data_IF_781897033052
#
_entry.id   IF_781897033052
#
_cell.length_a   1.000
_cell.length_b   1.000
_cell.length_c   1.000
_cell.angle_alpha   90.00
_cell.angle_beta   90.00
_cell.angle_gamma   90.00
#
_symmetry.space_group_name_H-M   'P 1'
#
loop_
_entity.id
_entity.type
_entity.pdbx_description
1 polymer ?
#
# COMPACT_ATOMS: atom_id res chain seq x y z
N UNK A 1 10.29 44.90 6.29
CA UNK A 1 9.98 43.53 7.78
C UNK A 1 10.49 42.32 6.46
N UNK A 2 11.58 42.13 7.46
CA UNK A 2 11.55 40.28 6.46
C UNK A 2 10.93 39.93 7.33
N UNK A 3 9.88 38.94 7.29
CA UNK A 3 9.12 37.51 8.04
C UNK A 3 10.42 36.39 8.10
N UNK A 4 10.65 36.21 9.21
CA UNK A 4 11.64 35.46 10.08
C UNK A 4 11.36 33.86 10.41
N UNK A 5 9.54 33.68 10.21
CA UNK A 5 8.92 32.41 9.78
C UNK A 5 9.76 31.40 9.23
N UNK A 6 9.93 30.42 9.94
CA UNK A 6 11.15 29.55 9.28
C UNK A 6 9.90 28.60 7.79
N UNK A 7 10.36 29.00 6.85
CA UNK A 7 9.48 29.08 5.74
C UNK A 7 9.22 27.38 5.52
N UNK A 8 8.13 27.09 6.01
CA UNK A 8 7.94 25.18 5.88
C UNK A 8 7.29 25.02 4.40
N UNK A 9 7.92 24.44 3.93
CA UNK A 9 7.52 24.42 2.07
C UNK A 9 7.13 22.49 1.74
N UNK A 10 6.69 22.64 1.00
CA UNK A 10 6.86 20.75 0.35
C UNK A 10 7.87 20.16 0.42
N UNK A 11 9.50 20.64 -0.01
CA UNK A 11 10.33 20.19 0.18
C UNK A 11 11.25 20.35 1.82
N UNK A 12 10.85 21.12 2.40
CA UNK A 12 11.33 20.66 4.26
C UNK A 12 11.19 19.81 4.89
N UNK A 13 11.68 19.31 5.23
CA UNK A 13 12.23 18.15 6.29
C UNK A 13 10.59 18.08 7.03
N UNK A 14 10.43 17.51 7.74
CA UNK A 14 9.09 16.94 8.84
C UNK A 14 9.67 15.64 9.43
N UNK A 15 9.47 15.56 10.26
CA UNK A 15 9.25 14.21 11.12
C UNK A 15 7.76 13.57 11.61
N UNK A 16 7.40 12.56 10.79
CA UNK A 16 6.28 11.64 10.69
C UNK A 16 5.76 10.63 11.76
N UNK A 17 5.44 10.91 13.27
CA UNK A 17 5.72 9.77 14.38
C UNK A 17 6.98 9.83 14.65
N UNK A 18 7.44 8.37 14.58
CA UNK A 18 9.15 7.79 14.63
C UNK A 18 9.95 7.88 13.42
N UNK A 19 9.11 8.52 11.90
CA UNK A 19 9.28 8.49 10.56
C UNK A 19 10.22 9.89 10.38
N UNK A 20 11.65 9.75 10.02
CA UNK A 20 12.15 11.20 9.44
C UNK A 20 12.15 11.74 8.19
N UNK A 21 10.97 12.01 7.46
CA UNK A 21 10.88 12.23 6.35
C UNK A 21 11.71 13.58 5.64
N UNK A 22 12.60 13.59 4.10
CA UNK A 22 13.34 14.46 4.07
C UNK A 22 12.51 15.64 2.87
N UNK A 23 11.16 15.10 3.02
CA UNK A 23 10.13 16.37 2.25
C UNK A 23 8.88 16.32 2.51
N UNK A 24 7.68 17.00 2.50
CA UNK A 24 6.79 17.07 2.85
C UNK A 24 5.39 16.13 1.55
N UNK A 25 5.82 15.65 1.27
CA UNK A 25 5.63 14.66 -0.83
C UNK A 25 5.49 13.84 -0.66
N UNK A 26 4.21 13.07 0.21
CA UNK A 26 3.39 11.47 0.05
C UNK A 26 3.34 10.92 -0.84
N UNK A 27 3.88 9.71 -1.66
CA UNK A 27 3.02 9.30 -2.86
C UNK A 27 1.67 8.52 -2.46
N UNK A 28 0.62 8.98 -2.29
CA UNK A 28 -0.84 8.07 -2.03
C UNK A 28 -0.88 6.62 -2.59
N UNK A 29 -1.30 5.75 -1.76
CA UNK A 29 -1.55 4.43 -1.75
C UNK A 29 -2.63 4.49 -3.32
N UNK A 30 -2.21 4.00 -4.13
CA UNK A 30 -2.60 3.43 -5.60
C UNK A 30 -2.67 2.22 -6.08
N UNK A 31 -4.05 1.41 -5.81
CA UNK A 31 -3.89 -0.07 -6.45
C UNK A 31 -4.02 -0.11 -8.00
N UNK A 32 -2.69 -1.06 -8.42
CA UNK A 32 -2.28 -1.10 -9.41
C UNK A 32 -3.20 -2.32 -10.07
N UNK A 33 -3.42 -3.62 -9.84
CA UNK A 33 -3.74 -5.11 -10.33
C UNK A 33 -2.50 -5.10 -10.77
N UNK A 34 -1.28 -5.53 -10.47
CA UNK A 34 -0.43 -6.03 -11.28
C UNK A 34 0.15 -7.35 -10.72
N UNK A 35 -0.39 -8.09 -9.47
CA UNK A 35 -0.03 -9.27 -9.37
C UNK A 35 -0.37 -10.41 -9.75
N UNK A 36 0.11 -11.79 -9.50
CA UNK A 36 -0.33 -12.61 -9.66
C UNK A 36 -1.49 -13.00 -8.63
N UNK A 37 -2.16 -14.39 -8.94
CA UNK A 37 -3.22 -15.06 -8.49
C UNK A 37 -2.96 -14.98 -6.58
N UNK A 38 -1.66 -15.20 -6.75
CA UNK A 38 -1.26 -15.28 -4.81
C UNK A 38 -0.88 -13.88 -4.64
N UNK A 39 -0.91 -12.88 -5.69
CA UNK A 39 -1.23 -11.53 -4.72
C UNK A 39 0.70 -11.39 -3.83
N UNK A 40 1.80 -12.34 -4.92
CA UNK A 40 2.99 -12.21 -4.16
C UNK A 40 3.57 -10.92 -4.83
N UNK A 41 3.91 -10.15 -4.05
CA UNK A 41 5.03 -9.17 -5.09
C UNK A 41 6.63 -9.43 -5.46
N UNK A 42 6.73 -9.23 -7.00
CA UNK A 42 7.67 -9.67 -7.26
C UNK A 42 8.65 -8.12 -7.88
N UNK A 43 9.79 -8.52 -8.73
CA UNK A 43 10.99 -7.84 -8.54
C UNK A 43 10.30 -6.04 -9.80
N UNK A 44 9.35 -6.43 -10.37
CA UNK A 44 8.10 -5.42 -10.89
C UNK A 44 8.08 -4.03 -10.11
N UNK A 45 6.97 -4.65 -9.12
CA UNK A 45 6.88 -4.20 -7.96
C UNK A 45 7.70 -3.28 -7.07
N UNK A 46 9.11 -4.19 -6.62
CA UNK A 46 10.00 -3.37 -6.20
C UNK A 46 10.88 -2.11 -7.11
N UNK A 47 10.96 -2.43 -8.69
CA UNK A 47 10.85 -1.44 -9.72
C UNK A 47 10.41 -0.29 -9.31
N UNK A 48 9.07 -0.50 -9.58
CA UNK A 48 7.86 0.74 -9.27
C UNK A 48 8.46 1.30 -7.81
N UNK A 49 7.99 0.88 -7.07
CA UNK A 49 8.51 1.98 -5.97
C UNK A 49 9.57 2.43 -5.62
N UNK A 50 10.67 1.78 -5.83
CA UNK A 50 12.59 2.12 -5.74
C UNK A 50 12.11 3.62 -6.72
N UNK A 51 11.62 3.77 -7.69
CA UNK A 51 11.53 4.70 -8.93
C UNK A 51 10.87 5.86 -8.26
N UNK A 52 10.01 5.55 -6.96
CA UNK A 52 9.34 6.69 -6.51
C UNK A 52 10.23 6.93 -5.02
N UNK A 53 11.04 6.04 -4.68
CA UNK A 53 12.06 6.69 -3.83
C UNK A 53 12.18 8.51 -3.07
N UNK A 54 12.36 8.73 -3.88
CA UNK A 54 12.61 10.30 -3.40
C UNK A 54 11.41 11.17 -2.73
N UNK A 55 9.67 10.61 -3.08
CA UNK A 55 9.02 10.83 -1.91
C UNK A 55 9.02 10.71 -0.58
N UNK A 56 9.03 11.76 0.32
CA UNK A 56 9.14 11.55 1.52
C UNK A 56 8.93 10.46 2.10
N UNK A 57 7.62 9.81 1.80
CA UNK A 57 6.83 8.68 2.06
C UNK A 57 5.96 8.25 0.62
N UNK A 58 6.72 6.90 0.82
CA UNK A 58 5.09 6.21 -0.50
C UNK A 58 4.14 5.28 1.12
N UNK A 59 3.21 5.63 0.54
CA UNK A 59 2.18 4.70 0.72
C UNK A 59 1.82 3.58 -0.01
N UNK A 60 2.23 2.43 -0.08
CA UNK A 60 1.77 1.33 -0.77
C UNK A 60 0.42 0.76 -1.10
N UNK A 61 -0.22 0.56 -2.00
CA UNK A 61 -0.93 -0.11 -2.64
C UNK A 61 -1.88 -0.94 -1.57
N UNK A 62 -3.48 -0.65 -1.79
CA UNK A 62 -3.99 -1.17 -1.08
C UNK A 62 -3.61 -2.83 -0.45
N UNK A 63 -3.00 -3.27 0.51
CA UNK A 63 -2.83 -4.82 0.38
C UNK A 63 -3.65 -5.38 1.39
N UNK A 64 -4.36 -6.75 0.92
CA UNK A 64 -5.37 -7.50 1.62
C UNK A 64 -4.62 -8.05 2.78
N UNK A 65 -5.33 -8.09 4.03
CA UNK A 65 -4.88 -8.44 5.17
C UNK A 65 -5.62 -10.03 5.44
N UNK A 66 -6.29 -10.53 4.63
CA UNK A 66 -6.32 -11.94 4.13
C UNK A 66 -7.25 -12.33 3.21
N UNK A 67 -7.45 -13.79 2.50
CA UNK A 67 -7.91 -14.30 1.34
C UNK A 67 -9.56 -13.91 1.45
N UNK A 68 -10.19 -13.53 2.40
CA UNK A 68 -11.55 -12.73 2.51
C UNK A 68 -11.44 -11.63 1.93
N UNK A 69 -10.57 -10.60 2.65
CA UNK A 69 -10.52 -8.96 2.67
C UNK A 69 -10.21 -8.83 1.06
N UNK A 70 -10.09 -9.58 0.13
CA UNK A 70 -9.97 -9.69 -1.44
C UNK A 70 -11.44 -9.14 -1.92
N UNK A 71 -11.57 -7.73 -3.24
CA UNK A 71 -12.37 -7.46 -3.75
C UNK A 71 -11.85 -6.75 -5.00
N UNK A 72 -10.71 -7.40 -5.14
CA UNK A 72 -10.11 -6.45 -6.98
C UNK A 72 -9.21 -8.02 -7.28
N UNK A 73 -9.29 -8.08 -8.24
CA UNK A 73 -8.46 -9.22 -9.06
C UNK A 73 -6.63 -8.61 -8.98
N UNK A 74 -6.01 -9.34 -9.22
CA UNK A 74 -4.16 -8.65 -9.19
C UNK A 74 -4.05 -8.03 -7.79
N UNK A 75 -4.30 -8.20 -6.90
CA UNK A 75 -3.74 -7.13 -5.70
C UNK A 75 -3.42 -7.70 -4.70
N UNK A 76 -2.32 -7.05 -3.90
CA UNK A 76 -1.59 -7.69 -2.88
C UNK A 76 -2.10 -8.45 -1.74
N UNK A 77 -1.32 -9.14 -1.45
CA UNK A 77 -1.70 -9.74 -0.18
C UNK A 77 -0.47 -9.48 1.27
N UNK A 78 -0.60 -9.65 2.42
CA UNK A 78 0.28 -9.34 3.33
C UNK A 78 -0.07 -10.61 4.68
N UNK A 79 -0.89 -11.43 4.87
CA UNK A 79 -1.10 -12.80 4.94
C UNK A 79 0.06 -13.81 5.50
N UNK A 80 0.40 -14.52 4.40
CA UNK A 80 1.18 -15.43 4.53
C UNK A 80 2.69 -15.15 4.46
N UNK A 81 3.98 -16.45 4.27
CA UNK A 81 5.26 -15.78 4.70
C UNK A 81 5.56 -15.92 3.10
N UNK A 82 5.09 -16.40 1.92
CA UNK A 82 5.22 -15.85 0.55
C UNK A 82 5.47 -14.28 0.10
N UNK A 83 4.13 -13.83 0.75
CA UNK A 83 3.50 -12.18 0.59
C UNK A 83 4.86 -11.40 1.50
N UNK A 84 5.14 -11.88 1.98
CA UNK A 84 6.33 -11.24 3.18
C UNK A 84 7.49 -11.07 2.71
N UNK A 85 7.75 -12.22 2.10
CA UNK A 85 9.04 -12.14 1.28
C UNK A 85 9.14 -11.68 0.54
N UNK A 86 7.87 -11.11 -0.45
CA UNK A 86 7.53 -10.80 -1.60
C UNK A 86 7.80 -9.01 -1.45
N UNK A 87 6.95 -8.62 -0.34
CA UNK A 87 6.91 -7.29 0.04
C UNK A 87 8.38 -6.77 0.32
N UNK A 88 9.41 -7.78 1.33
CA UNK A 88 10.52 -7.40 1.69
C UNK A 88 11.57 -7.21 0.68
N UNK A 89 11.44 -7.90 -0.62
CA UNK A 89 12.07 -7.19 -2.08
C UNK A 89 11.53 -5.78 -2.10
N UNK A 90 10.47 -5.14 -1.90
CA UNK A 90 10.03 -3.69 -2.19
C UNK A 90 10.77 -3.40 -1.51
N UNK A 91 11.15 -3.38 -0.05
CA UNK A 91 10.80 -3.02 1.16
C UNK A 91 12.36 -2.51 0.92
N UNK A 92 13.47 -3.75 0.78
CA UNK A 92 14.76 -3.61 -0.05
C UNK A 92 14.95 -2.34 -0.47
N UNK A 93 14.25 -2.38 -2.21
CA UNK A 93 14.24 -1.81 -3.29
C UNK A 93 14.83 -0.33 -2.65
N UNK A 94 13.01 -0.22 -2.17
CA UNK A 94 12.79 1.53 -1.97
C UNK A 94 13.89 1.91 -0.83
N UNK A 95 14.55 1.10 0.79
CA UNK A 95 15.05 1.30 1.49
C UNK A 95 16.75 1.77 1.17
N UNK A 96 17.06 0.80 -0.26
CA UNK A 96 18.67 1.25 -0.45
C UNK A 96 18.42 2.09 -1.35
N UNK A 97 17.81 2.96 -1.96
CA UNK A 97 16.93 4.50 -2.67
C UNK A 97 17.03 5.40 -1.83
N UNK A 98 16.87 5.38 -0.71
CA UNK A 98 16.73 5.56 0.70
C UNK A 98 15.23 6.59 0.91
N UNK A 99 14.38 5.65 0.43
CA UNK A 99 13.35 6.40 0.41
C UNK A 99 12.41 5.47 1.72
N UNK A 100 11.18 5.96 2.22
CA UNK A 100 10.41 5.55 3.49
C UNK A 100 9.35 4.36 2.40
N UNK A 101 8.86 3.28 2.80
CA UNK A 101 7.35 3.36 2.73
C UNK A 101 7.06 2.53 4.01
N UNK A 102 5.04 2.59 3.68
CA UNK A 102 4.05 1.83 5.08
C UNK A 102 3.69 1.28 3.93
N UNK A 103 2.70 -0.07 4.35
CA UNK A 103 1.64 -0.54 4.04
C UNK A 103 0.41 -0.05 4.29
N UNK A 104 -0.55 0.05 3.42
CA UNK A 104 -2.16 0.15 3.52
C UNK A 104 -3.08 -1.23 3.89
N UNK A 105 -2.89 -1.58 5.07
CA UNK A 105 -3.78 -2.38 5.26
C UNK A 105 -4.94 -2.54 4.98
N UNK A 106 -5.34 -3.43 4.08
CA UNK A 106 -6.80 -3.75 3.38
C UNK A 106 -7.45 -4.67 3.83
N UNK A 107 -9.14 -4.32 4.01
CA UNK A 107 -10.17 -5.42 3.95
C UNK A 107 -11.71 -4.72 3.75
N UNK A 108 -12.02 -5.50 2.11
CA UNK A 108 -12.97 -4.59 1.42
C UNK A 108 -14.40 -4.56 1.99
N UNK A 109 -14.56 -5.97 3.03
CA UNK A 109 -15.97 -6.29 3.17
C UNK A 109 -17.15 -6.09 2.27
N UNK A 110 -18.05 -6.01 2.04
CA UNK A 110 -18.86 -6.00 0.85
C UNK A 110 -18.78 -5.59 -0.28
N UNK A 111 -17.45 -5.06 -0.55
CA UNK A 111 -17.39 -4.82 -2.06
C UNK A 111 -15.98 -5.31 -2.73
N UNK A 112 -17.19 -6.56 -2.65
CA UNK A 112 -16.13 -8.03 -3.12
C UNK A 112 -17.59 -8.81 -4.18
N UNK A 113 -17.24 -10.12 -4.41
CA UNK A 113 -18.14 -11.03 -5.33
C UNK A 113 -17.55 -12.44 -4.48
N UNK A 114 -18.51 -13.11 -4.54
CA UNK A 114 -17.99 -14.45 -4.89
C UNK A 114 -16.82 -15.67 -5.30
N UNK A 115 -16.77 -14.84 -6.48
CA UNK A 115 -15.67 -15.37 -7.81
C UNK A 115 -14.57 -14.74 -6.55
N UNK A 116 -14.27 -14.08 -6.40
CA UNK A 116 -13.21 -13.80 -5.78
C UNK A 116 -12.89 -13.91 -3.99
N UNK A 117 -14.01 -15.02 -3.38
CA UNK A 117 -14.39 -15.42 -2.12
C UNK A 117 -13.25 -16.94 -2.05
N UNK A 118 -12.67 -17.35 -1.58
CA UNK A 118 -12.55 -18.54 -1.15
C UNK A 118 -13.78 -19.34 -0.96
N UNK A 119 -13.50 -20.32 -1.94
CA UNK A 119 -14.81 -21.56 -1.81
C UNK A 119 -15.82 -20.75 -2.07
N UNK A 120 -16.12 -19.74 -2.93
CA UNK A 120 -17.47 -19.14 -3.50
C UNK A 120 -18.25 -18.77 -2.56
N UNK A 121 -17.41 -18.08 -1.10
CA UNK A 121 -18.16 -17.43 0.10
C UNK A 121 -19.01 -16.21 -0.39
N UNK A 122 -20.04 -15.70 0.58
CA UNK A 122 -20.34 -14.49 0.70
C UNK A 122 -19.35 -13.55 1.25
N UNK A 123 -19.38 -12.52 0.35
CA UNK A 123 -18.50 -11.20 1.39
C UNK A 123 -19.10 -10.76 2.46
N UNK A 124 -18.16 -10.74 3.50
CA UNK A 124 -18.60 -10.27 4.90
C UNK A 124 -19.06 -9.21 4.86
N UNK A 125 -20.02 -8.19 5.83
CA UNK A 125 -19.91 -7.14 5.67
C UNK A 125 -20.02 -7.03 7.79
N UNK A 126 -20.53 -5.76 8.23
CA UNK A 126 -21.21 -5.29 9.13
C UNK A 126 -22.70 -5.54 9.36
N UNK A 127 -23.63 -5.87 8.31
CA UNK A 127 -24.85 -5.93 7.86
C UNK A 127 -25.18 -6.62 6.63
N UNK A 128 -26.17 -7.81 6.63
CA UNK A 128 -26.36 -7.90 5.58
C UNK A 128 -27.46 -6.96 4.13
N UNK A 129 -26.45 -5.76 3.76
CA UNK A 129 -26.55 -4.91 3.03
C UNK A 129 -25.85 -4.44 1.67
N UNK A 130 -26.67 -4.99 0.73
CA UNK A 130 -25.15 -4.44 -0.79
C UNK A 130 -24.59 -3.58 -1.09
N UNK A 131 -23.54 -3.61 -1.25
CA UNK A 131 -23.04 -2.12 -1.58
C UNK A 131 -23.71 -1.18 -2.26
N UNK A 132 -23.83 0.31 -2.34
CA UNK A 132 -24.39 0.88 -3.89
C UNK A 132 -24.02 0.38 -4.88
N UNK A 133 -24.43 0.29 -5.96
CA UNK A 133 -24.36 0.21 -7.49
C UNK A 133 -24.07 1.65 -7.84
#
# INVERSE_FOLDING_TARGET
MNDLSTTTDLFSPVRMGSIDLANRIVMAPVTRSRYAEDGVPNDLHATYYAQRAAAGMIVAEATNISAQGRGYAATPGIWNEEQVAGWRKVTDAVHAAGGKIVSQLWHVGRFSSVDLQPGGEAPVAPSALRPPG
#
